data_IF_046551502860
#
_entry.id   IF_046551502860
#
_cell.length_a   1.000
_cell.length_b   1.000
_cell.length_c   1.000
_cell.angle_alpha   90.00
_cell.angle_beta   90.00
_cell.angle_gamma   90.00
#
_symmetry.space_group_name_H-M   'P 1'
#
loop_
_entity.id
_entity.type
_entity.pdbx_description
1 polymer ?
#
# COMPACT_ATOMS: atom_id res chain seq x y z
N UNK A 1 21.97 -48.58 34.71
CA UNK A 1 21.00 -48.54 33.98
C UNK A 1 21.04 -46.72 33.40
N UNK A 2 21.65 -46.26 32.11
CA UNK A 2 21.75 -44.63 31.57
C UNK A 2 20.24 -44.19 30.90
N UNK A 3 19.81 -43.10 31.81
CA UNK A 3 18.94 -42.37 31.63
C UNK A 3 18.70 -41.93 30.56
N UNK A 4 17.98 -42.24 29.05
CA UNK A 4 18.00 -41.58 27.96
C UNK A 4 17.75 -39.84 28.39
N UNK A 5 17.98 -38.85 28.54
CA UNK A 5 18.09 -37.42 28.24
C UNK A 5 17.13 -36.97 27.24
N UNK A 6 15.46 -36.61 27.79
CA UNK A 6 14.58 -36.74 26.49
C UNK A 6 15.20 -35.14 25.44
N UNK A 7 15.10 -35.35 24.25
CA UNK A 7 15.54 -34.41 22.85
C UNK A 7 14.85 -33.08 23.48
N UNK A 8 15.40 -32.21 23.77
CA UNK A 8 14.79 -30.70 23.83
C UNK A 8 13.76 -30.23 22.76
N UNK A 9 12.62 -30.25 22.78
CA UNK A 9 11.65 -29.85 21.53
C UNK A 9 12.09 -28.44 21.33
N UNK A 10 13.10 -28.61 20.54
CA UNK A 10 12.91 -26.64 20.12
C UNK A 10 12.10 -26.16 18.81
N UNK A 11 11.01 -25.80 19.76
CA UNK A 11 10.19 -24.70 18.76
C UNK A 11 10.85 -24.34 18.20
N UNK A 12 10.91 -24.02 16.72
CA UNK A 12 11.22 -23.59 15.65
C UNK A 12 11.29 -22.04 15.67
N UNK A 13 12.61 -21.27 15.98
CA UNK A 13 12.42 -19.90 16.28
C UNK A 13 11.51 -18.82 15.12
N UNK A 14 10.36 -19.87 14.12
CA UNK A 14 9.82 -18.98 13.34
C UNK A 14 9.13 -17.79 13.59
N UNK A 15 9.26 -16.26 14.26
CA UNK A 15 9.24 -15.67 15.05
C UNK A 15 7.30 -15.65 14.57
N UNK A 16 6.56 -14.93 15.38
CA UNK A 16 5.28 -15.33 15.37
C UNK A 16 5.14 -13.33 14.67
N UNK A 17 4.73 -13.72 13.43
CA UNK A 17 4.40 -12.84 12.67
C UNK A 17 3.19 -12.25 13.36
N UNK A 18 3.22 -10.97 13.97
CA UNK A 18 2.28 -10.08 14.36
C UNK A 18 1.75 -9.79 12.85
N UNK A 19 0.04 -10.49 13.70
CA UNK A 19 -0.89 -9.82 12.14
C UNK A 19 -1.20 -8.16 12.20
N UNK A 20 -0.81 -8.11 13.59
CA UNK A 20 -0.95 -6.36 13.65
C UNK A 20 0.47 -5.57 12.91
N UNK A 21 1.18 -6.07 12.66
CA UNK A 21 2.29 -5.96 11.91
C UNK A 21 2.03 -5.58 10.68
N UNK A 22 1.29 -6.94 10.21
CA UNK A 22 1.02 -6.95 8.98
C UNK A 22 -0.30 -5.66 8.41
N UNK A 23 -1.54 -5.56 9.24
CA UNK A 23 -2.49 -4.83 9.05
C UNK A 23 -1.92 -3.29 9.12
N UNK A 24 -0.88 -3.28 10.01
CA UNK A 24 -0.02 -1.97 9.82
C UNK A 24 0.71 -1.41 8.64
N UNK A 25 1.42 -2.55 8.40
CA UNK A 25 2.13 -2.95 6.87
C UNK A 25 1.13 -2.36 5.43
N UNK A 26 0.06 -2.92 5.49
CA UNK A 26 -0.96 -2.65 4.36
C UNK A 26 -1.77 -1.04 4.58
N UNK A 27 -1.79 -0.51 5.71
CA UNK A 27 -3.07 0.37 5.90
C UNK A 27 -2.44 2.09 5.00
N UNK A 28 -1.07 2.13 4.82
CA UNK A 28 -0.88 2.85 3.65
C UNK A 28 -1.21 2.53 2.27
N UNK A 29 -1.49 1.36 1.85
CA UNK A 29 -2.14 1.60 0.79
C UNK A 29 -3.18 0.92 0.59
N UNK A 30 -4.03 0.91 1.89
CA UNK A 30 -5.14 0.73 2.18
C UNK A 30 -5.85 2.56 2.20
N UNK A 31 -4.98 3.44 2.82
CA UNK A 31 -5.39 4.59 3.07
C UNK A 31 -5.51 5.47 1.87
N UNK A 32 -4.79 5.14 0.58
CA UNK A 32 -4.43 5.44 -0.64
C UNK A 32 -5.38 5.39 -1.59
N UNK A 33 -6.13 3.94 -1.60
CA UNK A 33 -7.31 3.46 -2.14
C UNK A 33 -8.63 3.97 -1.26
N UNK A 34 -8.65 4.17 -0.69
CA UNK A 34 -9.71 5.08 0.29
C UNK A 34 -9.95 6.34 -0.31
N UNK A 35 -8.58 6.63 -0.65
CA UNK A 35 -8.37 8.51 -1.04
C UNK A 35 -8.83 8.66 -2.36
N UNK A 36 -8.23 7.75 -3.07
CA UNK A 36 -8.43 7.18 -4.18
C UNK A 36 -9.94 6.82 -5.01
N UNK A 37 -11.11 6.23 -4.02
CA UNK A 37 -12.10 5.66 -4.50
C UNK A 37 -13.03 7.06 -4.10
N UNK A 38 -12.39 7.73 -2.87
CA UNK A 38 -13.50 8.92 -2.21
C UNK A 38 -13.30 10.22 -3.41
N UNK A 39 -12.25 10.24 -4.17
CA UNK A 39 -12.20 10.84 -5.37
C UNK A 39 -12.80 10.65 -6.18
N UNK A 40 -12.63 9.41 -6.60
CA UNK A 40 -13.58 9.02 -7.92
C UNK A 40 -14.95 9.14 -7.69
N UNK A 41 -15.76 9.47 -6.28
CA UNK A 41 -16.88 9.54 -6.39
C UNK A 41 -16.89 11.32 -5.89
N UNK A 42 -15.79 12.10 -5.50
CA UNK A 42 -16.35 13.41 -5.50
C UNK A 42 -16.44 13.96 -6.92
N UNK A 43 -15.82 13.36 -7.96
CA UNK A 43 -15.49 14.17 -9.52
C UNK A 43 -17.09 13.63 -9.88
N UNK A 44 -17.48 12.10 -9.88
CA UNK A 44 -18.78 11.58 -10.02
C UNK A 44 -19.62 12.48 -9.32
N UNK A 45 -19.60 12.53 -8.24
CA UNK A 45 -20.92 13.95 -7.90
C UNK A 45 -21.03 15.23 -8.24
N UNK A 46 -19.51 15.78 -8.33
CA UNK A 46 -19.90 17.07 -9.01
C UNK A 46 -19.77 17.30 -10.26
N UNK A 47 -19.88 16.05 -11.17
CA UNK A 47 -19.72 16.03 -12.54
C UNK A 47 -21.70 15.50 -12.96
N UNK A 48 -21.78 15.03 -12.51
CA UNK A 48 -23.16 14.29 -12.55
C UNK A 48 -22.60 13.16 -13.71
N UNK A 49 -21.70 13.34 -14.12
CA UNK A 49 -20.95 12.03 -15.03
C UNK A 49 -19.94 11.77 -14.58
N UNK A 50 -19.15 10.94 -15.67
CA UNK A 50 -17.53 10.48 -15.74
C UNK A 50 -16.92 11.60 -16.22
N UNK A 51 -15.95 12.04 -15.99
CA UNK A 51 -15.09 12.85 -16.59
C UNK A 51 -14.62 12.69 -18.05
N UNK A 52 -14.69 13.55 -19.24
CA UNK A 52 -14.43 13.34 -20.47
C UNK A 52 -12.98 13.74 -20.46
N UNK A 53 -12.57 14.42 -20.20
CA UNK A 53 -11.46 15.02 -20.07
C UNK A 53 -10.67 15.57 -18.95
N UNK A 54 -9.13 15.57 -19.38
CA UNK A 54 -8.50 16.46 -17.97
C UNK A 54 -9.00 17.61 -17.08
N UNK A 55 -9.99 18.69 -18.33
CA UNK A 55 -10.54 20.16 -17.67
C UNK A 55 -11.87 20.17 -17.23
N UNK A 56 -12.63 18.39 -17.14
CA UNK A 56 -13.29 18.59 -16.61
C UNK A 56 -13.21 18.19 -15.27
N UNK A 57 -12.86 19.39 -14.74
CA UNK A 57 -12.92 19.45 -12.61
C UNK A 57 -13.76 20.22 -12.23
N UNK A 58 -14.62 19.85 -11.13
CA UNK A 58 -14.97 20.81 -10.23
C UNK A 58 -14.68 21.58 -9.79
N UNK A 59 -14.93 22.84 -10.12
CA UNK A 59 -14.53 24.04 -9.71
C UNK A 59 -14.59 24.62 -8.21
N UNK A 60 -14.14 23.37 -7.05
CA UNK A 60 -14.02 23.63 -6.25
C UNK A 60 -12.75 23.49 -5.21
N UNK A 61 -12.48 24.50 -4.14
CA UNK A 61 -11.12 24.41 -3.64
C UNK A 61 -11.17 22.82 -2.72
N UNK A 62 -11.61 22.42 -2.41
CA UNK A 62 -11.98 21.54 -1.88
C UNK A 62 -11.52 20.02 -2.65
N UNK A 63 -12.18 19.71 -3.91
CA UNK A 63 -11.80 18.94 -5.00
C UNK A 63 -10.11 19.37 -5.41
N UNK A 64 -10.10 20.15 -5.55
CA UNK A 64 -8.29 20.72 -5.82
C UNK A 64 -7.88 20.30 -4.66
N UNK A 65 -8.12 20.54 -3.41
CA UNK A 65 -6.96 19.88 -2.54
C UNK A 65 -7.37 18.67 -2.38
N UNK A 66 -8.40 17.95 -2.43
CA UNK A 66 -8.02 16.17 -2.55
C UNK A 66 -7.16 15.70 -3.84
N UNK A 67 -7.41 16.22 -4.73
CA UNK A 67 -7.11 15.91 -5.62
C UNK A 67 -4.72 15.98 -5.46
N UNK A 68 -4.63 16.96 -5.03
CA UNK A 68 -3.27 17.65 -4.56
C UNK A 68 -2.75 16.51 -3.57
N UNK A 69 -3.65 16.60 -2.66
CA UNK A 69 -3.50 15.06 -1.36
C UNK A 69 -3.51 13.57 -2.18
N UNK A 70 -4.18 13.41 -2.86
CA UNK A 70 -4.51 11.90 -3.27
C UNK A 70 -2.58 11.64 -4.51
N UNK A 71 -2.14 13.05 -5.23
CA UNK A 71 -1.40 12.64 -6.09
C UNK A 71 -0.28 12.72 -5.51
N UNK A 72 0.05 13.40 -4.06
CA UNK A 72 0.93 13.56 -3.01
C UNK A 72 1.47 12.57 -2.37
N UNK A 73 0.26 11.62 -2.03
CA UNK A 73 0.15 10.14 -1.11
C UNK A 73 1.07 9.32 -2.58
N UNK A 74 0.12 9.35 -3.82
CA UNK A 74 0.81 8.19 -4.34
C UNK A 74 2.11 8.73 -4.63
N UNK A 75 2.70 9.76 -5.22
CA UNK A 75 4.10 9.99 -5.24
C UNK A 75 5.30 9.63 -4.09
N UNK A 76 4.59 9.77 -2.94
CA UNK A 76 5.24 9.14 -2.05
C UNK A 76 5.50 7.72 -1.69
N UNK A 77 4.34 7.45 -2.32
CA UNK A 77 4.25 5.68 -1.84
C UNK A 77 4.58 5.01 -3.56
N UNK A 78 5.21 5.65 -4.82
CA UNK A 78 5.85 4.98 -5.17
C UNK A 78 6.93 5.22 -5.54
N UNK A 79 7.61 6.27 -4.48
CA UNK A 79 9.27 6.74 -4.17
C UNK A 79 9.77 5.93 -3.09
N UNK A 80 8.58 5.52 -2.31
CA UNK A 80 8.93 4.25 -1.29
C UNK A 80 9.16 2.85 -1.86
N UNK A 81 8.44 2.57 -3.18
CA UNK A 81 9.18 1.29 -3.62
C UNK A 81 10.24 1.21 -4.44
N UNK A 82 11.45 2.36 -4.64
CA UNK A 82 12.60 2.32 -4.57
C UNK A 82 13.13 2.24 -3.47
N UNK A 83 13.49 2.58 -2.28
CA UNK A 83 13.47 2.67 -1.47
C UNK A 83 13.35 1.14 -0.83
N UNK A 84 11.95 0.25 -0.67
CA UNK A 84 11.94 -1.16 0.01
C UNK A 84 12.87 -2.04 -0.47
N UNK A 85 13.53 -2.30 -1.56
CA UNK A 85 14.21 -3.00 -2.55
C UNK A 85 15.66 -2.84 -1.37
N UNK A 86 16.02 -1.50 -1.59
CA UNK A 86 17.51 -0.96 -0.79
C UNK A 86 17.27 -1.68 0.74
N UNK A 87 16.26 -0.76 1.37
CA UNK A 87 16.12 -1.74 3.06
C UNK A 87 16.01 -2.82 2.98
N UNK A 88 15.31 -3.91 2.09
CA UNK A 88 15.10 -5.38 2.14
C UNK A 88 16.51 -6.06 1.81
N UNK A 89 17.53 -5.46 1.53
CA UNK A 89 18.61 -5.72 0.97
C UNK A 89 19.51 -5.68 2.49
N UNK A 90 19.54 -4.18 2.86
CA UNK A 90 20.45 -4.15 4.42
C UNK A 90 19.66 -5.64 5.36
N UNK A 91 18.86 -5.47 5.50
CA UNK A 91 18.27 -5.77 6.46
C UNK A 91 18.11 -7.66 6.23
N UNK A 92 18.18 -8.47 5.30
CA UNK A 92 18.68 -9.35 5.00
C UNK A 92 20.54 -9.72 5.42
N UNK A 93 20.95 -9.08 5.45
CA UNK A 93 22.64 -9.20 6.03
C UNK A 93 22.44 -8.88 6.64
N UNK A 94 21.70 -8.20 8.16
CA UNK A 94 21.89 -7.94 9.41
C UNK A 94 20.91 -9.39 9.78
N UNK A 95 21.39 -10.39 10.39
CA UNK A 95 20.10 -11.37 11.15
C UNK A 95 19.04 -11.54 12.17
N UNK A 96 19.73 -10.40 12.81
CA UNK A 96 18.96 -9.68 13.91
C UNK A 96 17.60 -9.28 13.17
N UNK A 97 17.83 -8.79 12.02
CA UNK A 97 17.06 -7.67 11.65
C UNK A 97 15.89 -8.63 10.47
N UNK A 98 15.98 -9.63 10.19
CA UNK A 98 15.48 -10.11 9.48
C UNK A 98 14.19 -10.38 9.41
N UNK A 99 13.40 -10.35 10.59
CA UNK A 99 11.93 -10.80 10.79
C UNK A 99 11.07 -8.98 10.21
N UNK A 100 11.69 -8.41 10.26
CA UNK A 100 11.35 -7.03 9.72
C UNK A 100 11.12 -6.95 7.33
N UNK A 101 11.67 -7.83 7.21
CA UNK A 101 11.50 -8.39 6.06
C UNK A 101 9.71 -8.37 5.58
N UNK A 102 9.52 -9.39 6.08
CA UNK A 102 7.88 -9.98 5.92
C UNK A 102 7.12 -8.72 6.15
N UNK A 103 7.34 -7.89 7.24
CA UNK A 103 6.51 -6.56 6.93
C UNK A 103 6.85 -5.71 5.58
N UNK A 104 7.86 -5.41 5.14
CA UNK A 104 8.24 -4.90 3.93
C UNK A 104 7.73 -5.65 2.77
N UNK A 105 7.93 -6.88 2.40
CA UNK A 105 6.93 -7.55 1.51
C UNK A 105 5.70 -7.35 1.54
N UNK A 106 5.05 -7.68 2.82
CA UNK A 106 3.25 -7.50 3.08
C UNK A 106 3.17 -5.69 2.54
N UNK A 107 3.86 -4.97 2.63
CA UNK A 107 3.69 -3.75 1.93
C UNK A 107 3.92 -3.48 0.89
N UNK A 108 4.77 -3.89 0.03
CA UNK A 108 4.97 -4.12 -1.21
C UNK A 108 3.99 -4.59 -1.91
N UNK A 109 3.51 -5.80 -1.59
CA UNK A 109 2.40 -6.61 -2.28
C UNK A 109 1.17 -5.78 -1.94
N UNK A 110 0.71 -5.46 -0.48
CA UNK A 110 -0.58 -3.89 -0.74
C UNK A 110 -0.45 -3.20 -1.74
N UNK A 111 1.09 -2.26 -2.22
CA UNK A 111 0.60 -1.46 -3.29
C UNK A 111 0.25 -2.11 -4.14
N UNK A 112 1.11 -3.52 -4.69
CA UNK A 112 0.62 -3.92 -5.97
C UNK A 112 -0.75 -4.16 -5.96
N UNK A 113 -1.11 -4.68 -5.25
CA UNK A 113 -2.66 -4.95 -5.03
C UNK A 113 -3.30 -3.97 -5.09
N UNK A 114 -3.44 -2.50 -4.30
CA UNK A 114 -3.90 -1.37 -4.47
C UNK A 114 -3.74 -0.92 -6.32
N UNK A 115 -2.79 -0.93 -6.51
CA UNK A 115 -2.76 -0.77 -8.51
C UNK A 115 -3.44 -1.60 -9.07
N UNK A 116 -3.57 -2.40 -8.54
CA UNK A 116 -4.60 -3.74 -9.46
C UNK A 116 -5.99 -3.23 -9.32
N UNK A 117 -6.17 -2.89 -7.85
CA UNK A 117 -7.94 -2.72 -7.33
C UNK A 117 -8.28 -1.44 -7.38
N UNK A 118 -7.51 -0.08 -8.41
CA UNK A 118 -7.53 1.00 -9.00
C UNK A 118 -8.38 1.04 -10.31
N UNK A 119 -7.88 -0.15 -11.07
CA UNK A 119 -8.81 -0.29 -12.82
C UNK A 119 -10.29 -1.13 -12.02
N UNK A 120 -10.84 -0.99 -11.04
CA UNK A 120 -11.88 -1.37 -10.83
C UNK A 120 -12.70 0.13 -10.63
N UNK A 121 -12.40 1.24 -10.89
CA UNK A 121 -12.57 2.34 -11.37
C UNK A 121 -13.23 2.53 -12.51
N UNK A 122 -14.10 3.12 -13.14
CA UNK A 122 -14.31 3.22 -14.67
C UNK A 122 -13.38 4.13 -15.32
N UNK A 123 -13.04 3.30 -16.93
CA UNK A 123 -12.03 3.96 -17.39
C UNK A 123 -11.78 4.78 -18.10
N UNK A 124 -12.97 5.76 -17.47
CA UNK A 124 -12.90 7.30 -18.10
C UNK A 124 -12.42 8.25 -17.04
N UNK A 125 -12.20 7.36 -15.83
CA UNK A 125 -12.09 7.90 -14.65
C UNK A 125 -10.32 7.86 -14.36
N UNK A 126 -9.87 6.70 -14.48
CA UNK A 126 -8.72 6.11 -14.35
C UNK A 126 -7.75 6.68 -15.63
N UNK A 127 -8.21 7.16 -16.76
CA UNK A 127 -7.74 7.39 -17.94
C UNK A 127 -7.05 9.54 -17.26
N UNK A 128 -8.40 9.88 -16.95
CA UNK A 128 -8.61 10.99 -16.27
C UNK A 128 -7.21 11.58 -15.06
N UNK A 129 -6.98 10.23 -13.97
CA UNK A 129 -6.73 10.26 -13.40
C UNK A 129 -4.90 10.25 -13.85
N UNK A 130 -4.90 9.51 -14.78
CA UNK A 130 -2.99 9.50 -15.32
C UNK A 130 -2.89 10.58 -16.71
N UNK A 131 -3.57 11.28 -16.90
CA UNK A 131 -3.37 12.30 -17.87
C UNK A 131 -2.99 13.57 -17.21
#
# INVERSE_FOLDING_TARGET
MIEAAAPLKTKPALSRITQTGVLLASAPAALWLLLYFSLAAHLRLGLGRWPDSIGDNPETPLFALHTELVWSYFGYMLLSLFAVPLIIAVLVFLPRCRRFVVHLVAYSTSIGLAWALMHLAPGSFVYWFFD
#
